data_IF_810886989438
#
_entry.id   IF_810886989438
#
_cell.length_a   1.000
_cell.length_b   1.000
_cell.length_c   1.000
_cell.angle_alpha   90.00
_cell.angle_beta   90.00
_cell.angle_gamma   90.00
#
_symmetry.space_group_name_H-M   'P 1'
#
loop_
_entity.id
_entity.type
_entity.pdbx_description
1 polymer ?
#
# COMPACT_ATOMS: atom_id res chain seq x y z
N UNK A 1 -50.48 6.05 21.11
CA UNK A 1 -49.89 5.57 20.39
C UNK A 1 -48.56 6.55 20.03
N UNK A 2 -47.68 6.49 20.68
CA UNK A 2 -46.50 7.35 20.75
C UNK A 2 -45.19 6.54 19.86
N UNK A 3 -45.35 6.61 18.77
CA UNK A 3 -43.83 6.16 17.61
C UNK A 3 -42.83 7.67 17.87
N UNK A 4 -41.28 6.99 18.60
CA UNK A 4 -40.93 7.77 18.80
C UNK A 4 -39.59 7.90 17.72
N UNK A 5 -39.45 9.06 16.80
CA UNK A 5 -38.43 8.44 15.78
C UNK A 5 -37.05 8.71 16.39
N UNK A 6 -36.50 7.32 16.44
CA UNK A 6 -34.83 7.05 16.63
C UNK A 6 -33.98 8.09 15.52
N UNK A 7 -33.76 9.21 15.86
CA UNK A 7 -33.37 9.60 14.73
C UNK A 7 -31.56 9.14 14.32
N UNK A 8 -31.01 8.92 12.98
CA UNK A 8 -29.74 8.83 12.50
C UNK A 8 -28.87 9.55 12.62
N UNK A 9 -28.60 10.48 13.71
CA UNK A 9 -27.63 11.61 14.12
C UNK A 9 -26.51 10.97 14.60
N UNK A 10 -25.99 9.51 14.98
CA UNK A 10 -25.01 8.87 15.23
C UNK A 10 -23.65 8.85 14.89
N UNK A 11 -23.68 8.39 13.48
CA UNK A 11 -22.60 8.15 12.82
C UNK A 11 -21.45 8.37 11.77
N UNK A 12 -22.21 10.05 11.83
CA UNK A 12 -21.26 10.57 10.53
C UNK A 12 -20.82 11.56 11.14
N UNK A 13 -20.91 11.78 12.23
CA UNK A 13 -20.42 12.43 13.03
C UNK A 13 -18.88 12.01 13.95
N UNK A 14 -18.92 10.79 14.29
CA UNK A 14 -17.85 9.86 14.80
C UNK A 14 -16.69 9.35 13.48
N UNK A 15 -17.17 9.18 12.26
CA UNK A 15 -16.47 9.12 11.18
C UNK A 15 -15.66 10.70 11.01
N UNK A 16 -16.16 11.65 10.97
CA UNK A 16 -15.25 12.63 10.98
C UNK A 16 -14.60 12.92 11.86
N UNK A 17 -14.75 12.66 13.16
CA UNK A 17 -13.79 13.25 14.07
C UNK A 17 -12.57 11.54 14.53
N UNK A 18 -13.05 10.94 13.41
CA UNK A 18 -11.76 9.54 13.67
C UNK A 18 -10.73 10.29 12.62
N UNK A 19 -11.40 10.37 11.06
CA UNK A 19 -10.97 10.89 10.11
C UNK A 19 -10.21 12.14 10.39
N UNK A 20 -10.52 13.01 11.06
CA UNK A 20 -9.61 14.37 11.94
C UNK A 20 -8.30 13.85 13.12
N UNK A 21 -8.70 12.87 13.60
CA UNK A 21 -7.25 12.24 14.51
C UNK A 21 -6.54 11.76 13.61
N UNK A 22 -6.74 10.88 12.64
CA UNK A 22 -5.64 9.91 11.67
C UNK A 22 -4.74 11.21 11.12
N UNK A 23 -5.19 11.71 10.75
CA UNK A 23 -5.28 13.57 9.99
C UNK A 23 -3.79 13.73 11.10
N UNK A 24 -4.35 14.20 11.81
CA UNK A 24 -3.51 15.04 12.52
C UNK A 24 -2.53 14.18 13.26
N UNK A 25 -2.35 12.74 13.41
CA UNK A 25 -1.30 12.23 13.59
C UNK A 25 -0.45 11.95 12.47
N UNK A 26 -0.65 11.73 11.14
CA UNK A 26 -0.19 11.70 10.07
C UNK A 26 0.74 13.09 9.57
N UNK A 27 -0.18 14.84 10.14
CA UNK A 27 0.65 15.60 10.25
C UNK A 27 2.14 15.76 11.30
N UNK A 28 1.44 15.38 12.46
CA UNK A 28 2.88 15.60 13.48
C UNK A 28 4.30 14.01 12.96
N UNK A 29 3.80 13.27 12.28
CA UNK A 29 4.61 12.64 11.91
C UNK A 29 5.47 13.05 10.65
N UNK A 30 4.79 13.58 9.95
CA UNK A 30 5.03 14.50 8.54
C UNK A 30 6.08 15.60 9.30
N UNK A 31 5.76 16.23 10.19
CA UNK A 31 6.72 17.04 10.51
C UNK A 31 8.28 16.90 11.37
N UNK A 32 8.25 14.93 11.38
CA UNK A 32 9.60 14.28 11.65
C UNK A 32 10.38 14.46 10.86
N UNK A 33 9.90 14.55 9.48
CA UNK A 33 10.84 14.95 8.09
C UNK A 33 11.98 16.19 8.87
N UNK A 34 13.36 16.07 8.76
CA UNK A 34 13.69 17.18 9.37
C UNK A 34 13.74 17.41 7.44
N UNK A 35 12.67 18.69 6.89
CA UNK A 35 13.40 19.37 5.37
C UNK A 35 14.70 19.72 6.04
N UNK A 36 15.74 19.54 5.87
CA UNK A 36 17.16 20.02 6.02
C UNK A 36 16.77 20.37 4.33
N UNK A 37 16.62 21.96 4.14
CA UNK A 37 17.49 22.69 3.60
C UNK A 37 18.79 21.64 2.37
N UNK A 38 18.14 20.93 1.83
CA UNK A 38 18.50 20.76 0.72
C UNK A 38 18.47 21.66 -0.39
N UNK A 39 19.82 22.37 0.17
CA UNK A 39 19.57 23.67 -0.91
C UNK A 39 19.28 23.20 -2.75
N UNK A 40 18.41 23.70 -3.22
CA UNK A 40 17.97 23.28 -4.51
C UNK A 40 19.57 24.22 -5.01
N UNK A 41 20.44 24.21 -4.86
CA UNK A 41 21.61 24.33 -5.60
C UNK A 41 21.36 24.20 -7.35
N UNK A 42 20.83 25.45 -7.85
CA UNK A 42 20.31 25.30 -9.31
C UNK A 42 21.20 24.41 -9.93
N UNK A 43 20.61 23.01 -10.46
CA UNK A 43 20.97 22.05 -11.36
C UNK A 43 21.26 23.06 -12.16
N UNK A 44 22.72 23.46 -13.31
CA UNK A 44 22.16 24.08 -14.29
C UNK A 44 21.25 23.40 -15.44
N UNK A 45 20.33 23.39 -16.11
CA UNK A 45 19.69 23.07 -16.90
C UNK A 45 21.05 22.20 -17.93
N UNK A 46 20.69 21.26 -18.31
CA UNK A 46 21.82 20.62 -19.05
C UNK A 46 21.90 21.31 -20.35
N UNK A 47 22.60 21.92 -20.43
CA UNK A 47 23.98 22.55 -21.45
C UNK A 47 24.06 21.34 -22.04
N UNK A 48 23.86 20.60 -23.36
CA UNK A 48 23.98 19.92 -24.12
C UNK A 48 24.57 18.57 -23.35
N UNK A 49 23.54 17.74 -23.46
CA UNK A 49 23.64 15.93 -22.89
C UNK A 49 24.62 15.71 -23.90
N UNK A 50 25.84 15.66 -24.27
CA UNK A 50 26.61 14.69 -25.06
C UNK A 50 26.13 13.81 -24.75
N UNK A 51 26.47 13.02 -25.50
CA UNK A 51 25.89 11.28 -25.62
C UNK A 51 27.32 10.75 -25.24
N UNK A 52 27.21 10.64 -23.66
CA UNK A 52 27.96 10.09 -22.49
C UNK A 52 27.24 8.55 -22.83
N UNK A 53 28.22 7.69 -23.62
CA UNK A 53 27.77 6.59 -23.24
C UNK A 53 27.51 5.97 -22.00
N UNK A 54 26.65 5.40 -21.35
CA UNK A 54 26.46 5.21 -19.80
C UNK A 54 26.92 4.02 -19.78
N UNK A 55 27.95 4.34 -18.87
CA UNK A 55 28.11 2.61 -18.80
C UNK A 55 27.85 1.69 -17.70
N UNK A 56 26.74 1.24 -17.89
CA UNK A 56 25.98 0.00 -17.20
C UNK A 56 27.30 -0.45 -16.25
N UNK A 57 27.38 -0.18 -14.79
CA UNK A 57 28.02 -0.93 -14.15
C UNK A 57 27.61 -1.59 -12.75
N UNK A 58 28.37 -2.91 -12.34
CA UNK A 58 27.45 -3.52 -11.18
C UNK A 58 27.35 -2.62 -10.12
N UNK A 59 26.43 -1.78 -9.45
CA UNK A 59 26.44 -0.81 -8.55
C UNK A 59 27.06 -1.41 -7.19
N UNK A 60 27.60 -0.43 -6.32
CA UNK A 60 27.95 -0.89 -5.20
C UNK A 60 26.92 0.46 -4.23
N UNK A 61 26.49 -0.56 -2.77
CA UNK A 61 25.79 0.15 -2.40
C UNK A 61 26.14 1.49 -1.88
N UNK A 62 25.01 1.97 -1.52
CA UNK A 62 25.16 3.45 -1.77
C UNK A 62 25.87 4.04 -0.35
N UNK A 63 25.52 3.28 0.98
CA UNK A 63 25.97 3.36 2.24
C UNK A 63 26.05 1.35 2.54
N UNK A 64 27.57 1.29 3.13
CA UNK A 64 27.01 -0.17 3.78
C UNK A 64 27.46 -1.45 2.88
N UNK A 65 26.74 -2.60 3.24
CA UNK A 65 26.71 -4.11 2.67
C UNK A 65 25.43 -3.83 1.91
N UNK A 66 25.06 -4.39 0.88
CA UNK A 66 23.84 -4.96 0.50
C UNK A 66 23.37 -6.21 1.17
N UNK A 67 22.50 -6.69 1.78
CA UNK A 67 21.90 -8.03 1.95
C UNK A 67 21.16 -8.34 1.44
N UNK A 68 20.77 -9.62 1.13
CA UNK A 68 19.75 -10.63 0.40
C UNK A 68 18.50 -10.04 1.60
N UNK A 69 17.58 -10.14 0.93
CA UNK A 69 15.61 -9.63 1.61
C UNK A 69 15.18 -10.97 2.22
N UNK A 70 15.36 -11.50 3.37
CA UNK A 70 14.49 -12.88 3.79
C UNK A 70 13.27 -12.90 3.25
N UNK A 71 12.52 -13.86 3.09
CA UNK A 71 11.36 -14.43 2.03
C UNK A 71 10.34 -15.29 3.43
N UNK A 72 9.55 -14.44 3.63
CA UNK A 72 8.16 -15.15 4.29
C UNK A 72 6.95 -15.45 3.40
N UNK A 73 6.10 -16.49 3.79
CA UNK A 73 4.89 -16.83 3.73
C UNK A 73 3.91 -16.74 4.39
N UNK A 74 2.84 -15.80 3.87
CA UNK A 74 1.75 -15.58 4.75
C UNK A 74 0.58 -15.88 4.42
N UNK A 75 -0.30 -16.91 5.66
CA UNK A 75 -1.20 -18.35 5.43
C UNK A 75 -2.68 -17.13 5.07
N UNK A 76 -3.26 -17.05 4.35
CA UNK A 76 -4.30 -16.52 4.23
C UNK A 76 -5.50 -17.03 4.57
N UNK A 77 -5.45 -18.71 4.85
CA UNK A 77 -6.21 -19.57 5.58
C UNK A 77 -6.28 -19.49 7.12
N UNK A 78 -5.38 -19.05 7.53
CA UNK A 78 -5.31 -18.64 9.02
C UNK A 78 -6.07 -17.19 9.50
N UNK A 79 -6.59 -17.78 10.57
CA UNK A 79 -7.35 -16.42 11.18
C UNK A 79 -6.64 -15.47 11.42
N UNK A 80 -6.80 -14.12 11.05
CA UNK A 80 -5.90 -12.96 10.84
C UNK A 80 -5.14 -12.75 12.01
N UNK A 81 -5.26 -12.79 12.89
CA UNK A 81 -4.53 -12.96 14.54
C UNK A 81 -2.85 -13.69 14.09
N UNK A 82 -3.20 -14.69 13.28
CA UNK A 82 -2.64 -16.10 13.79
C UNK A 82 -1.06 -15.64 12.45
N UNK A 83 -1.61 -14.45 11.35
CA UNK A 83 -0.59 -14.30 9.81
C UNK A 83 0.86 -14.30 9.81
N UNK A 84 0.69 -13.30 11.49
CA UNK A 84 1.99 -12.12 11.05
C UNK A 84 3.51 -12.68 12.34
N UNK A 85 2.51 -13.48 13.49
CA UNK A 85 3.23 -13.54 14.59
C UNK A 85 4.89 -14.31 14.48
N UNK A 86 4.67 -15.69 13.68
CA UNK A 86 5.68 -16.17 13.26
C UNK A 86 7.08 -15.41 12.33
N UNK A 87 6.27 -14.64 11.58
CA UNK A 87 7.55 -13.78 10.97
C UNK A 87 7.96 -12.59 11.75
N UNK A 88 7.20 -12.18 12.76
CA UNK A 88 7.58 -10.26 13.09
C UNK A 88 8.28 -10.79 14.38
N UNK A 89 8.79 -12.08 15.13
CA UNK A 89 9.08 -12.62 16.30
C UNK A 89 10.41 -11.95 16.06
N UNK A 90 11.47 -12.73 14.78
CA UNK A 90 12.73 -12.58 14.95
C UNK A 90 13.04 -10.93 14.94
N UNK A 91 11.97 -9.95 14.36
CA UNK A 91 12.48 -8.44 14.03
C UNK A 91 11.91 -7.68 15.34
N UNK A 92 11.56 -8.39 16.47
CA UNK A 92 10.75 -7.49 17.95
C UNK A 92 11.92 -6.32 18.36
N UNK A 93 13.18 -6.70 18.49
CA UNK A 93 13.64 -5.75 18.84
C UNK A 93 14.15 -4.48 17.86
N UNK A 94 14.17 -4.98 16.56
CA UNK A 94 14.25 -4.13 15.54
C UNK A 94 13.17 -3.20 15.46
N UNK A 95 11.75 -3.62 15.50
CA UNK A 95 10.56 -2.79 15.49
C UNK A 95 10.60 -2.08 17.19
N UNK A 96 10.67 -2.47 18.02
CA UNK A 96 10.86 -1.45 19.14
C UNK A 96 11.77 -0.73 18.91
N UNK A 97 13.09 -0.73 18.80
CA UNK A 97 13.92 0.22 18.52
C UNK A 97 13.28 1.12 17.49
N UNK A 98 12.60 0.90 16.62
CA UNK A 98 12.32 1.92 15.62
C UNK A 98 11.28 3.01 16.21
N UNK A 99 10.09 2.01 16.70
CA UNK A 99 9.06 3.02 17.18
C UNK A 99 9.31 3.97 18.63
N UNK A 100 10.76 3.19 19.10
CA UNK A 100 11.11 4.45 20.08
C UNK A 100 11.95 5.62 19.93
N UNK A 101 12.53 5.09 18.56
CA UNK A 101 13.08 6.71 18.09
C UNK A 101 11.94 7.53 17.02
N UNK A 102 11.11 6.95 16.89
CA UNK A 102 9.97 7.65 16.02
C UNK A 102 9.23 8.30 17.10
N UNK A 103 8.92 7.68 18.26
CA UNK A 103 8.06 8.78 19.48
C UNK A 103 9.04 9.70 20.43
N UNK A 104 10.60 9.43 20.54
CA UNK A 104 11.25 10.15 20.98
C UNK A 104 11.36 11.65 20.06
N UNK A 105 11.60 11.21 18.84
CA UNK A 105 11.89 12.25 17.75
C UNK A 105 10.00 13.20 17.90
N UNK A 106 9.23 12.90 18.13
CA UNK A 106 8.00 13.03 17.60
C UNK A 106 7.49 14.30 19.03
N UNK A 107 8.08 13.96 20.11
CA UNK A 107 6.98 13.90 20.97
C UNK A 107 6.05 14.03 21.66
N UNK A 108 5.84 14.04 23.27
CA UNK A 108 4.42 13.38 24.07
C UNK A 108 3.26 13.86 23.11
N UNK A 109 2.73 15.18 22.38
CA UNK A 109 1.72 15.39 22.00
C UNK A 109 1.53 14.24 20.68
N UNK A 110 2.46 13.35 19.85
CA UNK A 110 2.17 12.64 19.58
C UNK A 110 1.12 11.43 20.30
N UNK A 111 1.39 10.88 21.08
CA UNK A 111 0.98 9.90 21.69
C UNK A 111 -0.65 10.25 22.29
N UNK A 112 -0.57 11.45 22.71
CA UNK A 112 -1.92 12.12 22.88
C UNK A 112 -3.00 11.96 21.74
N UNK A 113 -2.61 12.25 20.59
CA UNK A 113 -3.10 11.66 19.25
C UNK A 113 -3.20 10.34 18.93
N UNK A 114 -2.61 9.41 19.02
CA UNK A 114 -2.34 8.15 18.78
C UNK A 114 -3.16 6.83 19.77
N UNK A 115 -3.35 7.65 21.07
CA UNK A 115 -4.54 7.22 22.09
C UNK A 115 -5.99 7.30 21.01
N UNK A 116 -6.23 8.70 21.21
CA UNK A 116 -7.39 8.92 20.29
C UNK A 116 -7.73 7.60 19.13
N UNK A 117 -6.99 7.16 18.16
CA UNK A 117 -6.74 6.66 16.92
C UNK A 117 -7.00 5.21 17.38
N UNK A 118 -6.63 4.95 18.66
CA UNK A 118 -6.36 3.70 19.42
C UNK A 118 -7.69 3.11 19.93
N UNK A 119 -8.47 4.24 20.49
CA UNK A 119 -9.93 4.20 20.90
C UNK A 119 -10.63 3.87 20.26
N UNK A 120 -10.88 4.34 18.61
CA UNK A 120 -11.50 3.63 17.27
C UNK A 120 -10.84 2.54 16.65
N UNK A 121 -10.12 1.66 17.24
CA UNK A 121 -9.47 1.08 15.95
C UNK A 121 -9.94 0.33 15.01
N UNK A 122 -10.90 -0.40 15.49
CA UNK A 122 -11.63 -1.05 14.60
C UNK A 122 -12.35 -0.54 13.38
N UNK A 123 -13.04 1.00 13.84
CA UNK A 123 -13.28 2.14 12.84
C UNK A 123 -11.97 2.84 11.82
N UNK A 124 -11.01 2.75 12.26
CA UNK A 124 -9.77 3.25 11.83
C UNK A 124 -9.47 2.05 10.74
N UNK A 125 -8.61 0.85 11.47
CA UNK A 125 -8.04 -0.14 10.77
C UNK A 125 -9.60 -1.55 11.00
N UNK A 126 -9.98 -1.31 9.79
CA UNK A 126 -11.17 -2.50 9.86
C UNK A 126 -10.57 -3.93 9.94
N UNK A 127 -10.88 -4.91 9.82
CA UNK A 127 -10.53 -6.38 10.02
C UNK A 127 -9.19 -6.02 8.73
N UNK A 128 -8.76 -7.73 8.14
CA UNK A 128 -8.12 -8.48 9.16
C UNK A 128 -7.02 -7.02 9.61
N UNK A 129 -6.79 -6.39 9.48
CA UNK A 129 -5.93 -5.45 9.48
C UNK A 129 -5.80 -5.01 11.47
N UNK A 130 -6.66 -4.85 12.21
CA UNK A 130 -6.79 -4.70 13.48
C UNK A 130 -6.59 -6.12 14.15
N UNK A 131 -7.25 -7.03 13.80
CA UNK A 131 -6.72 -8.30 14.32
C UNK A 131 -5.14 -9.38 13.84
N UNK A 132 -4.92 -8.75 12.43
CA UNK A 132 -3.50 -9.01 12.07
C UNK A 132 -2.40 -7.81 13.21
N UNK A 133 -2.77 -6.75 13.13
CA UNK A 133 -1.70 -6.29 14.17
C UNK A 133 -2.42 -6.58 15.96
N UNK A 134 -3.59 -6.52 16.04
CA UNK A 134 -3.45 -7.65 17.64
C UNK A 134 -2.53 -8.59 17.56
N UNK A 135 -2.77 -9.67 17.13
CA UNK A 135 -2.07 -10.84 16.62
C UNK A 135 -0.58 -11.07 17.15
N UNK A 136 -0.41 -9.86 15.84
CA UNK A 136 1.49 -9.69 15.88
C UNK A 136 1.74 -8.77 16.97
N UNK A 137 0.89 -7.88 17.82
CA UNK A 137 1.20 -7.11 19.03
C UNK A 137 1.61 -8.37 20.38
N UNK A 138 0.74 -9.12 20.15
CA UNK A 138 0.46 -10.11 21.31
C UNK A 138 1.46 -10.89 21.17
N UNK A 139 1.46 -11.10 19.75
CA UNK A 139 3.13 -12.53 19.68
C UNK A 139 4.38 -11.68 20.42
N UNK A 140 4.83 -10.88 19.62
CA UNK A 140 5.88 -9.89 19.72
C UNK A 140 6.28 -9.30 21.09
N UNK A 141 4.90 -9.15 22.05
CA UNK A 141 4.98 -8.28 23.27
C UNK A 141 5.00 -7.10 23.24
N UNK A 142 4.18 -6.41 22.20
CA UNK A 142 4.25 -4.93 22.36
C UNK A 142 3.05 -4.44 22.52
N UNK A 143 2.77 -2.82 22.94
CA UNK A 143 1.32 -2.29 22.48
C UNK A 143 0.62 -2.41 21.13
N UNK A 144 -0.47 -2.63 20.87
CA UNK A 144 -1.01 -2.59 19.87
C UNK A 144 -1.04 -1.30 18.97
N UNK A 145 -1.13 0.17 20.38
CA UNK A 145 -0.34 1.29 19.69
C UNK A 145 0.61 1.19 19.29
N UNK A 146 1.16 0.87 19.61
CA UNK A 146 2.85 0.46 19.23
C UNK A 146 3.13 0.16 17.65
N UNK A 147 2.69 -1.03 17.23
CA UNK A 147 2.65 -1.55 15.70
C UNK A 147 1.10 -0.21 15.02
N UNK A 148 0.33 -0.40 15.59
CA UNK A 148 -0.57 1.46 14.78
C UNK A 148 0.45 1.76 14.40
N UNK A 149 1.22 2.77 15.17
CA UNK A 149 2.31 3.91 15.37
C UNK A 149 3.22 3.42 14.14
N UNK A 150 3.76 2.44 13.76
CA UNK A 150 4.72 2.00 13.04
C UNK A 150 3.99 1.53 11.54
N UNK A 151 2.60 1.35 11.48
CA UNK A 151 2.23 0.76 9.95
C UNK A 151 1.84 2.78 9.60
N UNK A 152 1.33 4.13 10.74
CA UNK A 152 1.52 5.34 9.59
C UNK A 152 2.53 5.83 9.99
N UNK A 153 4.02 5.50 10.20
CA UNK A 153 4.56 6.19 10.10
C UNK A 153 5.92 5.82 8.80
N UNK A 154 5.05 4.95 7.78
CA UNK A 154 5.61 4.58 6.23
C UNK A 154 4.93 5.46 5.64
N UNK A 155 3.40 5.99 6.19
CA UNK A 155 2.83 7.17 5.30
C UNK A 155 3.23 8.21 5.34
N UNK A 156 4.59 8.92 5.59
CA UNK A 156 5.08 10.19 5.76
C UNK A 156 6.03 10.49 5.65
N UNK A 157 6.48 9.54 5.20
CA UNK A 157 8.47 9.62 5.19
C UNK A 157 9.18 8.75 4.10
N UNK A 158 8.22 8.12 3.18
CA UNK A 158 8.65 7.55 2.11
C UNK A 158 8.74 8.42 1.05
N UNK A 159 10.01 8.11 0.51
CA UNK A 159 9.97 8.62 -1.57
C UNK A 159 10.44 7.39 -2.38
N UNK A 160 10.05 7.45 -3.59
CA UNK A 160 10.36 6.60 -4.41
C UNK A 160 11.02 6.75 -5.50
N UNK A 161 11.71 5.81 -6.69
CA UNK A 161 11.53 6.08 -7.86
C UNK A 161 11.09 4.73 -8.68
N UNK A 162 10.05 4.72 -9.35
CA UNK A 162 9.82 3.98 -10.33
C UNK A 162 9.92 3.67 -11.38
N UNK A 163 10.08 2.83 -12.37
CA UNK A 163 10.69 2.42 -14.25
C UNK A 163 9.89 1.41 -14.65
N UNK A 164 9.44 1.56 -15.28
CA UNK A 164 8.85 0.50 -16.29
C UNK A 164 9.43 0.57 -17.47
N UNK A 165 9.96 -0.24 -18.17
CA UNK A 165 10.61 -0.62 -19.01
C UNK A 165 10.46 -1.94 -19.60
N UNK A 166 10.34 -2.07 -21.29
CA UNK A 166 9.95 -3.05 -22.45
C UNK A 166 11.46 -3.41 -23.42
N UNK A 167 11.40 -4.43 -23.04
CA UNK A 167 12.69 -5.33 -23.51
C UNK A 167 12.59 -5.22 -25.13
N UNK A 168 13.32 -5.32 -26.02
CA UNK A 168 12.83 -5.57 -27.62
C UNK A 168 12.00 -7.10 -27.70
N UNK A 169 12.16 -8.05 -26.88
CA UNK A 169 11.39 -9.32 -27.14
C UNK A 169 9.97 -9.23 -26.17
N UNK A 170 9.89 -8.10 -25.99
CA UNK A 170 8.17 -7.54 -25.20
C UNK A 170 8.62 -7.52 -24.15
N UNK A 171 9.84 -8.61 -23.42
CA UNK A 171 9.15 -8.65 -21.56
C UNK A 171 9.29 -7.07 -21.12
N UNK A 172 8.34 -6.98 -20.17
CA UNK A 172 8.02 -5.93 -19.04
C UNK A 172 8.96 -6.06 -17.79
N UNK A 173 10.32 -4.99 -17.61
CA UNK A 173 10.53 -4.89 -16.21
C UNK A 173 10.27 -3.73 -15.46
N UNK A 174 9.92 -4.20 -14.11
CA UNK A 174 9.60 -3.43 -13.47
C UNK A 174 10.39 -2.82 -12.52
N UNK A 175 11.16 -1.84 -12.21
CA UNK A 175 12.27 -1.27 -11.32
C UNK A 175 11.21 -0.76 -10.15
N UNK A 176 11.60 -0.48 -9.06
CA UNK A 176 11.26 0.30 -8.08
C UNK A 176 12.85 0.51 -6.93
N UNK A 177 12.99 1.60 -6.46
CA UNK A 177 13.60 2.24 -5.33
C UNK A 177 12.71 2.63 -4.08
N UNK A 178 12.96 2.59 -2.87
CA UNK A 178 12.22 2.97 -1.85
C UNK A 178 12.97 4.05 -0.88
N UNK A 179 13.27 4.91 -1.02
CA UNK A 179 14.11 5.38 0.02
C UNK A 179 13.04 6.49 1.36
N UNK A 180 13.75 6.00 2.65
CA UNK A 180 12.95 6.29 3.71
C UNK A 180 14.28 7.33 4.81
N UNK A 181 14.23 7.98 5.63
CA UNK A 181 15.10 9.12 6.50
C UNK A 181 14.75 8.60 7.85
N UNK A 182 14.08 7.02 8.04
CA UNK A 182 13.94 6.74 9.19
C UNK A 182 14.81 5.45 9.45
N UNK A 183 15.99 5.66 10.76
CA UNK A 183 16.84 4.91 10.76
C UNK A 183 16.23 3.23 10.90
N UNK A 184 16.95 2.04 10.39
CA UNK A 184 16.78 1.20 10.82
C UNK A 184 15.47 0.35 10.06
N UNK A 185 15.04 0.78 9.29
CA UNK A 185 14.26 -0.02 8.57
C UNK A 185 14.23 -0.81 7.66
N UNK A 186 15.66 -0.80 7.16
CA UNK A 186 16.36 -1.55 6.14
C UNK A 186 16.86 -3.04 7.02
N UNK A 187 16.73 -3.10 8.39
CA UNK A 187 16.83 -4.18 8.95
C UNK A 187 15.50 -4.88 9.10
N UNK A 188 14.38 -4.34 9.03
CA UNK A 188 12.83 -4.74 9.02
C UNK A 188 12.41 -5.16 7.49
N UNK A 189 12.95 -5.40 6.32
CA UNK A 189 12.22 -5.99 5.15
C UNK A 189 12.68 -6.90 4.91
N UNK A 190 11.51 -7.40 4.89
CA UNK A 190 11.33 -8.65 4.64
C UNK A 190 10.21 -9.22 3.04
N UNK A 191 10.42 -10.05 2.18
CA UNK A 191 9.64 -10.12 1.35
C UNK A 191 8.14 -11.52 1.59
N UNK A 192 7.55 -10.83 1.08
CA UNK A 192 6.17 -11.88 1.61
C UNK A 192 5.25 -12.58 0.23
N UNK A 193 5.15 -13.66 0.46
CA UNK A 193 3.59 -14.47 -0.46
C UNK A 193 2.75 -14.72 0.07
N UNK A 194 1.91 -13.98 -0.25
CA UNK A 194 0.30 -14.66 0.25
C UNK A 194 -0.02 -15.84 -0.48
N UNK A 195 -0.19 -16.60 0.61
CA UNK A 195 -0.73 -18.40 -0.09
C UNK A 195 -2.41 -18.17 0.67
N UNK A 196 -3.01 -19.44 0.35
CA UNK A 196 -4.53 -19.97 0.86
C UNK A 196 -3.97 -21.52 1.25
N UNK A 197 -3.57 -21.42 1.94
CA UNK A 197 -2.75 -22.59 2.97
C UNK A 197 -1.05 -22.60 2.37
N UNK A 198 0.16 -23.00 3.23
CA UNK A 198 0.81 -22.79 2.90
C UNK A 198 1.61 -23.19 2.15
N UNK A 199 1.57 -24.18 1.45
CA UNK A 199 1.68 -24.93 -0.39
C UNK A 199 0.76 -24.60 -1.00
N UNK A 200 0.04 -23.66 -0.78
CA UNK A 200 -1.34 -23.71 -1.72
C UNK A 200 -0.72 -22.47 -2.92
N UNK A 201 -1.27 -22.48 -4.46
CA UNK A 201 -0.57 -21.36 -5.42
C UNK A 201 -0.66 -19.80 -4.56
N UNK A 202 0.30 -19.01 -4.91
CA UNK A 202 0.02 -17.48 -5.13
C UNK A 202 -1.16 -17.61 -6.07
N UNK A 203 -1.89 -17.11 -5.17
CA UNK A 203 -3.49 -17.11 -5.98
C UNK A 203 -3.87 -15.88 -6.72
N UNK A 204 -4.07 -14.47 -5.90
CA UNK A 204 -4.52 -13.07 -6.79
C UNK A 204 -4.88 -12.38 -5.61
N UNK A 205 -4.97 -10.86 -5.15
CA UNK A 205 -5.17 -10.38 -4.30
C UNK A 205 -5.64 -9.18 -4.87
N UNK A 206 -6.79 -9.43 -5.15
CA UNK A 206 -8.10 -8.10 -5.71
C UNK A 206 -8.51 -7.24 -4.46
N UNK A 207 -8.16 -6.13 -4.75
CA UNK A 207 -8.47 -5.14 -4.22
C UNK A 207 -9.04 -3.74 -5.13
N UNK A 208 -9.94 -3.06 -3.75
CA UNK A 208 -11.10 -2.36 -4.79
C UNK A 208 -10.68 -0.74 -4.12
N UNK A 209 -11.38 -0.55 -3.00
CA UNK A 209 -11.34 0.76 -2.39
C UNK A 209 -11.86 0.75 -0.84
N UNK A 210 -12.42 -1.02 -0.85
CA UNK A 210 -12.88 -1.08 0.71
C UNK A 210 -12.50 -2.36 1.48
N UNK A 211 -12.44 -2.62 2.06
CA UNK A 211 -11.72 -3.85 2.94
C UNK A 211 -12.84 -5.44 2.17
N UNK A 212 -11.62 -6.19 2.27
CA UNK A 212 -11.53 -7.34 0.95
C UNK A 212 -12.46 -8.29 2.08
N UNK A 213 -12.71 -8.65 3.52
CA UNK A 213 -13.65 -8.79 4.53
C UNK A 213 -14.79 -8.49 5.37
N UNK A 214 -15.07 -7.23 4.17
CA UNK A 214 -16.02 -6.79 4.78
C UNK A 214 -16.96 -6.39 3.34
N UNK A 215 -18.49 -6.65 3.74
CA UNK A 215 -19.53 -6.22 2.76
C UNK A 215 -18.89 -4.53 1.49
N UNK A 216 -18.89 -4.83 0.80
CA UNK A 216 -18.59 -3.48 -0.05
C UNK A 216 -20.02 -2.90 -0.11
N UNK A 217 -19.84 -1.16 -0.07
CA UNK A 217 -20.98 -1.16 -0.37
C UNK A 217 -21.70 -1.67 -1.45
N UNK A 218 -22.93 -1.39 -1.44
CA UNK A 218 -24.13 -1.75 -2.58
C UNK A 218 -24.17 -0.99 -3.69
N UNK A 219 -23.94 0.19 -3.73
CA UNK A 219 -23.69 1.41 -4.35
C UNK A 219 -22.27 1.41 -5.20
N UNK A 220 -21.31 0.78 -4.40
CA UNK A 220 -20.23 0.72 -5.24
C UNK A 220 -19.71 -1.01 -5.31
N UNK A 221 -20.21 -1.65 -5.81
CA UNK A 221 -19.68 -3.20 -5.40
C UNK A 221 -18.76 -3.63 -6.85
N UNK A 222 -17.62 -3.18 -6.98
CA UNK A 222 -16.76 -3.73 -7.83
C UNK A 222 -16.04 -4.92 -7.58
N UNK A 223 -15.85 -5.25 -6.15
CA UNK A 223 -15.00 -6.22 -5.62
C UNK A 223 -15.67 -7.83 -5.94
N UNK A 224 -16.93 -7.52 -5.81
CA UNK A 224 -17.66 -9.36 -5.82
C UNK A 224 -17.80 -9.21 -7.31
N UNK A 225 -18.06 -8.56 -8.42
CA UNK A 225 -18.39 -9.12 -9.67
C UNK A 225 -16.42 -9.63 -9.88
N UNK A 226 -15.96 -8.77 -10.33
CA UNK A 226 -14.36 -9.09 -10.20
C UNK A 226 -14.33 -10.63 -10.00
N UNK A 227 -14.14 -10.32 -8.07
CA UNK A 227 -13.97 -11.94 -7.65
C UNK A 227 -14.35 -13.12 -8.43
N UNK A 228 -15.79 -12.52 -8.90
CA UNK A 228 -17.24 -13.79 -9.40
C UNK A 228 -16.00 -14.33 -10.96
N UNK A 229 -16.15 -13.22 -11.79
CA UNK A 229 -14.70 -13.51 -12.94
C UNK A 229 -13.37 -14.32 -12.67
N UNK A 230 -12.74 -13.62 -11.68
CA UNK A 230 -11.39 -14.58 -11.43
C UNK A 230 -11.42 -16.09 -10.76
N UNK A 231 -13.12 -16.08 -9.99
CA UNK A 231 -13.31 -17.40 -9.45
C UNK A 231 -13.59 -18.19 -10.32
N UNK A 232 -13.85 -18.02 -11.32
CA UNK A 232 -14.71 -18.68 -12.60
C UNK A 232 -13.41 -18.98 -13.46
N UNK A 233 -12.26 -18.51 -13.31
CA UNK A 233 -10.89 -18.93 -13.57
C UNK A 233 -9.90 -19.31 -12.77
N UNK A 234 -8.75 -20.24 -13.38
CA UNK A 234 -7.89 -21.06 -12.53
C UNK A 234 -6.25 -20.58 -13.20
N UNK A 235 -5.34 -21.11 -12.43
CA UNK A 235 -4.21 -21.10 -12.53
C UNK A 235 -3.70 -21.27 -13.86
N UNK A 236 -4.17 -21.94 -14.64
CA UNK A 236 -3.68 -22.37 -15.80
C UNK A 236 -4.29 -21.57 -17.46
N UNK A 237 -5.63 -20.33 -17.15
CA UNK A 237 -6.61 -19.73 -17.92
C UNK A 237 -6.65 -18.21 -17.01
N UNK A 238 -5.79 -17.61 -16.02
CA UNK A 238 -5.49 -16.47 -15.92
C UNK A 238 -4.21 -15.91 -17.58
N UNK A 239 -4.79 -15.44 -18.02
CA UNK A 239 -4.36 -14.88 -19.19
C UNK A 239 -4.36 -13.24 -18.91
N UNK A 240 -3.24 -12.36 -19.42
CA UNK A 240 -3.00 -10.75 -19.96
C UNK A 240 -4.66 -10.33 -20.54
N UNK A 241 -5.31 -11.98 -21.51
CA UNK A 241 -6.36 -11.04 -21.94
C UNK A 241 -7.80 -11.34 -21.23
N UNK A 242 -7.58 -12.05 -19.91
CA UNK A 242 -8.69 -12.42 -18.92
C UNK A 242 -8.65 -11.12 -18.37
N UNK A 243 -7.27 -10.88 -17.56
CA UNK A 243 -7.87 -9.83 -17.27
C UNK A 243 -7.72 -8.45 -17.49
N UNK A 244 -7.38 -8.24 -18.67
CA UNK A 244 -8.51 -6.81 -19.47
C UNK A 244 -9.50 -6.57 -19.54
N UNK A 245 -10.33 -8.56 -19.41
CA UNK A 245 -11.28 -8.37 -19.71
C UNK A 245 -12.18 -7.93 -18.30
N UNK A 246 -12.19 -8.60 -17.16
CA UNK A 246 -12.14 -8.43 -15.69
C UNK A 246 -11.90 -6.65 -15.58
N UNK A 247 -11.20 -6.01 -15.97
CA UNK A 247 -10.81 -4.70 -15.31
C UNK A 247 -11.73 -3.88 -16.68
N UNK A 248 -12.61 -4.16 -17.98
CA UNK A 248 -13.28 -3.36 -18.34
C UNK A 248 -14.67 -4.34 -19.16
N UNK A 249 -14.98 -4.75 -17.43
CA UNK A 249 -16.58 -5.09 -17.27
C UNK A 249 -16.98 -4.00 -16.24
N UNK A 250 -18.24 -3.55 -16.66
CA UNK A 250 -19.15 -3.03 -15.26
C UNK A 250 -19.36 -3.74 -14.08
N UNK A 251 -18.71 -3.21 -13.23
CA UNK A 251 -18.72 -2.12 -12.49
C UNK A 251 -17.32 -1.88 -12.41
N UNK A 252 -16.19 -2.39 -12.89
CA UNK A 252 -14.71 -2.44 -12.43
C UNK A 252 -14.37 -1.59 -13.70
N UNK A 253 -14.69 -1.09 -15.05
CA UNK A 253 -15.20 0.00 -16.02
C UNK A 253 -16.42 0.97 -15.54
N UNK A 254 -15.95 1.99 -14.46
CA UNK A 254 -17.24 2.68 -15.08
C UNK A 254 -16.86 4.45 -15.67
N UNK A 255 -17.65 5.22 -15.31
CA UNK A 255 -18.06 6.70 -15.75
C UNK A 255 -16.42 7.57 -15.51
N UNK A 256 -15.75 6.72 -14.34
CA UNK A 256 -14.90 7.48 -13.45
C UNK A 256 -13.45 6.92 -14.03
N UNK A 257 -13.46 5.92 -14.34
CA UNK A 257 -12.26 5.28 -14.93
C UNK A 257 -11.48 6.13 -15.72
N UNK A 258 -10.54 6.52 -15.44
CA UNK A 258 -9.31 7.09 -16.39
C UNK A 258 -8.64 6.36 -17.34
N UNK A 259 -7.92 5.51 -16.76
CA UNK A 259 -6.99 4.28 -17.09
C UNK A 259 -7.24 3.07 -16.68
N UNK A 260 -7.04 2.22 -17.76
CA UNK A 260 -7.18 0.68 -17.79
C UNK A 260 -5.62 0.15 -18.16
N UNK A 261 -5.06 -0.59 -17.12
CA UNK A 261 -3.82 -0.83 -17.42
C UNK A 261 -4.00 -2.37 -17.12
N UNK A 262 -3.20 -3.22 -18.13
CA UNK A 262 -2.93 -4.73 -17.69
C UNK A 262 -1.66 -5.47 -17.84
N UNK A 263 -0.92 -5.38 -17.32
CA UNK A 263 1.17 -5.76 -17.80
C UNK A 263 0.99 -7.13 -17.20
N UNK A 264 2.25 -7.83 -18.24
CA UNK A 264 2.69 -9.65 -16.89
C UNK A 264 4.25 -9.25 -17.64
N UNK A 265 5.45 -9.17 -16.74
CA UNK A 265 6.61 -8.95 -16.90
C UNK A 265 7.05 -10.25 -17.41
N UNK A 266 6.46 -11.31 -16.96
CA UNK A 266 6.28 -13.06 -17.60
C UNK A 266 6.22 -13.03 -19.02
N UNK A 267 5.48 -12.45 -19.54
CA UNK A 267 5.17 -12.98 -21.03
C UNK A 267 5.27 -11.58 -21.76
N UNK A 268 5.49 -10.52 -21.59
CA UNK A 268 5.97 -9.02 -21.96
C UNK A 268 4.18 -8.39 -22.53
N UNK A 269 3.70 -8.75 -22.41
CA UNK A 269 1.89 -8.04 -22.39
C UNK A 269 2.18 -6.90 -21.46
N UNK A 270 1.87 -6.01 -22.31
CA UNK A 270 1.13 -4.70 -21.57
C UNK A 270 -0.08 -4.27 -22.69
N UNK A 271 -0.58 -3.84 -22.47
CA UNK A 271 -1.85 -2.81 -22.43
C UNK A 271 -2.36 -1.78 -21.44
N UNK A 272 -2.43 -0.39 -21.92
CA UNK A 272 -3.11 0.11 -21.29
C UNK A 272 -4.23 1.33 -22.22
N UNK A 273 -5.30 2.11 -21.73
CA UNK A 273 -6.53 2.70 -22.98
C UNK A 273 -6.81 3.61 -21.38
N UNK A 274 -6.99 5.19 -21.83
CA UNK A 274 -7.75 5.83 -21.63
C UNK A 274 -9.44 5.50 -21.52
N UNK A 275 -10.22 5.31 -20.35
CA UNK A 275 -11.57 4.53 -20.67
C UNK A 275 -12.90 5.74 -20.53
N UNK A 276 -12.12 6.99 -20.18
CA UNK A 276 -13.45 8.54 -19.98
C UNK A 276 -12.90 9.49 -21.18
N UNK A 277 -12.94 9.10 -21.74
CA UNK A 277 -12.31 10.40 -22.85
C UNK A 277 -13.31 11.81 -23.72
N UNK A 278 -13.81 12.51 -22.60
CA UNK A 278 -15.08 13.31 -22.88
C UNK A 278 -13.84 14.84 -23.57
N UNK A 279 -14.99 15.11 -25.09
CA UNK A 279 -14.42 16.15 -25.10
C UNK A 279 -13.25 17.35 -24.00
N UNK A 280 -12.39 18.51 -24.32
CA UNK A 280 -12.17 19.20 -23.75
C UNK A 280 -13.21 20.38 -24.18
N UNK A 281 -13.77 20.72 -22.99
CA UNK A 281 -14.64 22.25 -23.52
C UNK A 281 -13.38 23.01 -24.22
N UNK A 282 -14.17 22.74 -25.22
CA UNK A 282 -13.95 23.97 -26.52
C UNK A 282 -13.61 23.32 -27.90
N UNK A 283 -13.58 22.17 -27.84
CA UNK A 283 -14.27 21.17 -29.17
C UNK A 283 -13.03 20.58 -29.82
N UNK A 284 -11.53 20.57 -29.57
CA UNK A 284 -10.51 19.44 -30.04
C UNK A 284 -10.38 18.59 -29.42
N UNK A 285 -10.99 17.28 -30.11
CA UNK A 285 -9.75 15.98 -29.74
C UNK A 285 -8.69 15.80 -29.34
N UNK A 286 -7.88 16.10 -28.60
CA UNK A 286 -5.77 15.77 -29.06
C UNK A 286 -6.03 14.50 -29.72
N UNK A 287 -5.34 14.19 -30.58
CA UNK A 287 -5.00 13.28 -31.49
C UNK A 287 -4.20 11.89 -30.66
#
# INVERSE_FOLDING_TARGET
MVMMRRGRRGRAGKGRAVLGQVVAVLTLLACLSIAPTACVRPVPIFAHAEEQHVAIRDPQPAKGVAKPVPHYVVDLSKPPRERWGHILKPYTAGIKWVINHAKKKAGPKLFDKLIAVLDNLDAVLSEPFADEIRGAAEEIGIDVGDLVLSNLIYETNAFCTSIVAQQANGTILHGRDLDTQLPGLQALVFDVSFKQGEQGPTLYRLETNYDHWKPVPASDDRRDPANKLMHATNSSTITPEVMWSVMNMFPNLNSNTTITAVMSAGTGFYRAMTQNNPPLEGGSTPH
#
